data_IF_309037318333
#
_entry.id   IF_309037318333
#
_cell.length_a   1.000
_cell.length_b   1.000
_cell.length_c   1.000
_cell.angle_alpha   90.00
_cell.angle_beta   90.00
_cell.angle_gamma   90.00
#
_symmetry.space_group_name_H-M   'P 1'
#
loop_
_entity.id
_entity.type
_entity.pdbx_description
1 polymer ?
#
# COMPACT_ATOMS: atom_id res chain seq x y z
N UNK A 1 28.34 -29.70 44.01
CA UNK A 1 29.22 -31.15 43.29
C UNK A 1 29.17 -31.52 41.98
N UNK A 2 30.22 -31.54 41.45
CA UNK A 2 30.85 -32.20 40.08
C UNK A 2 29.06 -32.75 38.59
N UNK A 3 29.52 -33.24 37.66
CA UNK A 3 30.89 -32.33 36.85
C UNK A 3 30.39 -32.07 35.61
N UNK A 4 31.20 -31.67 34.73
CA UNK A 4 31.40 -31.75 33.20
C UNK A 4 31.53 -33.28 32.41
N UNK A 5 31.06 -32.97 30.98
CA UNK A 5 31.81 -34.06 30.06
C UNK A 5 31.49 -33.11 29.01
N UNK A 6 33.18 -33.10 28.43
CA UNK A 6 33.29 -32.56 27.36
C UNK A 6 34.17 -34.24 26.52
N UNK A 7 33.76 -33.72 25.14
CA UNK A 7 34.91 -34.87 24.75
C UNK A 7 35.14 -34.05 23.01
N UNK A 8 36.63 -34.64 23.21
CA UNK A 8 37.33 -34.27 22.19
C UNK A 8 37.82 -35.17 21.19
N UNK A 9 37.31 -34.81 19.40
CA UNK A 9 38.89 -34.81 18.99
C UNK A 9 39.54 -36.07 18.02
N UNK A 10 39.39 -36.32 16.38
CA UNK A 10 40.44 -36.97 15.95
C UNK A 10 40.56 -36.51 14.21
N UNK A 11 41.06 -35.95 14.20
CA UNK A 11 41.92 -35.68 12.47
C UNK A 11 42.83 -37.34 12.30
N UNK A 12 43.01 -37.62 10.74
CA UNK A 12 43.87 -38.07 9.81
C UNK A 12 43.92 -37.39 8.60
N UNK A 13 44.10 -37.09 8.09
CA UNK A 13 45.44 -36.99 6.93
C UNK A 13 45.12 -38.08 5.53
N UNK A 14 44.96 -37.43 4.50
CA UNK A 14 46.18 -37.75 3.88
C UNK A 14 46.31 -39.10 2.71
N UNK A 15 46.56 -39.02 1.40
CA UNK A 15 47.42 -38.30 0.58
C UNK A 15 47.07 -38.82 -1.19
N UNK A 16 47.46 -38.05 -2.36
CA UNK A 16 48.19 -38.58 -3.57
C UNK A 16 47.41 -39.44 -4.63
N UNK A 17 47.59 -38.22 -5.80
CA UNK A 17 47.44 -38.84 -6.82
C UNK A 17 48.31 -39.67 -7.69
N UNK A 18 49.00 -40.04 -8.61
CA UNK A 18 49.05 -39.54 -9.97
C UNK A 18 48.78 -40.03 -11.40
N UNK A 19 48.29 -38.83 -12.86
CA UNK A 19 48.94 -39.19 -13.88
C UNK A 19 48.92 -40.21 -14.92
N UNK A 20 48.48 -39.76 -16.18
CA UNK A 20 49.45 -39.99 -17.12
C UNK A 20 48.67 -40.47 -18.89
N UNK A 21 49.06 -39.46 -19.65
CA UNK A 21 49.23 -39.39 -21.26
C UNK A 21 48.19 -39.75 -22.09
N UNK A 22 48.18 -39.87 -23.48
CA UNK A 22 48.94 -38.94 -24.38
C UNK A 22 48.00 -38.52 -25.76
N UNK A 23 48.49 -37.69 -26.29
CA UNK A 23 47.66 -37.43 -27.74
C UNK A 23 48.17 -38.59 -28.75
N UNK A 24 47.38 -38.40 -30.29
CA UNK A 24 47.55 -37.51 -31.62
C UNK A 24 46.88 -37.32 -32.93
N UNK A 25 46.78 -36.58 -33.99
CA UNK A 25 46.71 -36.93 -35.21
C UNK A 25 45.47 -35.92 -35.65
N UNK A 26 46.11 -35.51 -36.84
CA UNK A 26 45.04 -34.54 -37.82
C UNK A 26 45.23 -35.38 -39.47
N UNK A 27 43.99 -34.76 -39.85
CA UNK A 27 43.44 -34.32 -41.02
C UNK A 27 43.36 -35.43 -41.96
N UNK A 28 42.37 -35.73 -43.12
CA UNK A 28 41.67 -34.61 -43.57
C UNK A 28 40.49 -35.04 -44.73
N UNK A 29 39.48 -33.92 -44.71
CA UNK A 29 38.23 -33.72 -45.70
C UNK A 29 37.13 -34.77 -45.95
N UNK A 30 36.01 -34.14 -46.02
CA UNK A 30 34.99 -34.75 -46.54
C UNK A 30 33.76 -33.74 -46.68
N UNK A 31 32.97 -32.85 -47.81
CA UNK A 31 31.91 -32.15 -47.85
C UNK A 31 31.09 -33.34 -48.05
N UNK A 32 29.69 -33.04 -47.13
CA UNK A 32 28.53 -33.28 -47.29
C UNK A 32 27.46 -31.78 -47.22
N UNK A 33 26.79 -31.55 -48.22
CA UNK A 33 25.89 -30.39 -47.94
C UNK A 33 24.44 -31.07 -47.38
N UNK A 34 23.80 -30.26 -46.76
CA UNK A 34 22.50 -30.08 -46.66
C UNK A 34 21.44 -31.03 -45.67
N UNK A 35 21.14 -29.85 -44.21
CA UNK A 35 19.61 -29.79 -43.52
C UNK A 35 19.97 -28.29 -43.46
N UNK A 36 18.37 -27.88 -43.78
CA UNK A 36 18.14 -26.61 -42.83
C UNK A 36 17.70 -26.71 -41.52
N UNK A 37 18.42 -26.20 -40.47
CA UNK A 37 18.19 -26.13 -39.35
C UNK A 37 17.00 -25.97 -38.76
N UNK A 38 16.32 -26.87 -38.05
CA UNK A 38 14.34 -26.10 -38.02
C UNK A 38 15.00 -24.70 -36.44
N UNK A 39 14.06 -24.08 -37.18
CA UNK A 39 14.23 -23.02 -36.61
C UNK A 39 13.52 -23.20 -34.89
N UNK A 40 13.86 -22.97 -33.85
CA UNK A 40 13.26 -23.45 -32.57
C UNK A 40 12.22 -22.37 -32.33
N UNK A 41 11.03 -22.58 -32.66
CA UNK A 41 9.89 -21.32 -32.30
C UNK A 41 10.57 -21.34 -30.81
N UNK A 42 10.82 -19.84 -30.65
CA UNK A 42 11.19 -19.66 -29.44
C UNK A 42 9.61 -19.29 -28.94
N UNK A 43 9.20 -19.80 -27.52
CA UNK A 43 8.47 -19.91 -27.01
C UNK A 43 7.97 -19.00 -26.76
N UNK A 44 6.57 -17.72 -27.03
CA UNK A 44 6.69 -16.48 -26.79
C UNK A 44 7.02 -16.31 -25.14
N UNK A 45 8.12 -15.78 -25.26
CA UNK A 45 8.38 -15.27 -24.02
C UNK A 45 7.15 -14.29 -23.13
N UNK A 46 6.40 -14.71 -22.26
CA UNK A 46 5.76 -14.11 -21.17
C UNK A 46 6.50 -12.92 -21.16
N UNK A 47 6.20 -11.67 -21.32
CA UNK A 47 6.59 -10.50 -20.81
C UNK A 47 6.81 -10.66 -19.23
N UNK A 48 7.66 -10.89 -18.59
CA UNK A 48 7.24 -10.64 -16.86
C UNK A 48 6.70 -9.78 -16.02
N UNK A 49 6.35 -10.33 -15.02
CA UNK A 49 4.69 -9.52 -14.71
C UNK A 49 5.41 -7.91 -14.73
N UNK A 50 5.16 -7.27 -14.55
CA UNK A 50 5.61 -5.88 -14.49
C UNK A 50 5.37 -5.42 -12.80
N UNK A 51 4.45 -5.66 -12.61
CA UNK A 51 4.19 -5.22 -10.81
C UNK A 51 4.83 -6.92 -10.25
N UNK A 52 5.25 -6.03 -8.79
CA UNK A 52 5.52 -7.40 -8.43
C UNK A 52 5.40 -7.52 -6.79
N UNK A 53 5.97 -8.21 -5.99
CA UNK A 53 6.04 -7.77 -4.57
C UNK A 53 7.52 -8.65 -3.48
N UNK A 54 7.76 -7.54 -3.08
CA UNK A 54 8.97 -7.73 -2.57
C UNK A 54 8.44 -7.54 -0.68
N UNK A 55 8.35 -8.99 0.15
CA UNK A 55 7.77 -9.39 1.20
C UNK A 55 9.25 -9.12 2.55
N UNK A 56 8.82 -8.55 3.25
CA UNK A 56 9.67 -8.60 4.39
C UNK A 56 8.65 -8.64 5.52
N UNK A 57 9.65 -8.37 7.06
CA UNK A 57 9.56 -8.62 8.36
C UNK A 57 8.28 -7.57 8.57
N UNK A 58 8.71 -6.20 8.17
CA UNK A 58 7.72 -4.93 8.22
C UNK A 58 6.78 -4.33 7.60
N UNK A 59 6.37 -5.24 6.15
CA UNK A 59 5.89 -4.72 5.45
C UNK A 59 5.84 -5.09 4.07
N UNK A 60 5.08 -5.03 3.09
CA UNK A 60 5.42 -5.18 1.26
C UNK A 60 5.26 -3.82 0.55
N UNK A 61 6.60 -4.49 0.08
CA UNK A 61 6.72 -3.38 -1.51
C UNK A 61 6.18 -3.81 -2.73
N UNK A 62 5.50 -3.55 -3.14
CA UNK A 62 4.86 -3.18 -4.34
C UNK A 62 5.73 -2.43 -5.47
N UNK A 63 6.31 -2.91 -6.46
CA UNK A 63 7.69 -2.66 -7.58
C UNK A 63 6.83 -2.65 -8.89
N UNK A 64 7.24 -2.04 -9.81
CA UNK A 64 6.94 -2.02 -11.25
C UNK A 64 8.16 -1.94 -12.33
N UNK A 65 8.49 -3.05 -12.74
CA UNK A 65 9.73 -2.93 -13.51
C UNK A 65 11.18 -3.01 -12.10
N UNK A 66 10.88 -3.12 -11.08
CA UNK A 66 12.29 -3.47 -9.97
C UNK A 66 12.04 -2.04 -9.50
N UNK A 67 11.16 -0.93 -9.62
CA UNK A 67 11.01 0.36 -9.61
C UNK A 67 10.16 0.36 -8.02
N UNK A 68 10.37 0.94 -7.10
CA UNK A 68 9.04 0.55 -6.20
C UNK A 68 7.38 1.49 -6.28
N UNK A 69 6.59 1.08 -6.19
CA UNK A 69 5.53 1.82 -6.55
C UNK A 69 4.37 2.54 -5.00
N UNK A 70 4.95 1.54 -4.11
CA UNK A 70 4.30 1.87 -2.52
C UNK A 70 5.06 0.40 -1.60
N UNK A 71 5.07 0.94 -0.47
CA UNK A 71 5.16 -0.05 0.29
C UNK A 71 3.82 -0.13 1.56
N UNK A 72 3.49 -1.13 1.76
CA UNK A 72 2.29 -1.81 2.60
C UNK A 72 2.92 -2.04 3.88
N UNK A 73 2.53 -1.03 5.56
CA UNK A 73 3.15 -1.50 6.36
C UNK A 73 2.52 -2.50 7.39
N UNK A 74 3.21 -3.56 7.55
CA UNK A 74 2.67 -4.58 8.25
C UNK A 74 2.50 -4.82 9.99
N UNK A 75 3.98 -4.03 10.17
CA UNK A 75 4.18 -4.06 11.43
C UNK A 75 4.46 -2.68 11.68
N UNK A 76 4.28 -1.90 13.15
CA UNK A 76 4.53 -1.00 13.77
C UNK A 76 6.29 -0.62 13.43
N UNK A 77 6.79 0.31 13.36
CA UNK A 77 8.54 0.91 13.72
C UNK A 77 8.63 0.97 15.08
N UNK A 78 7.47 1.11 15.86
CA UNK A 78 8.06 1.31 17.05
C UNK A 78 6.60 1.01 17.80
N UNK A 79 6.44 -0.45 18.04
CA UNK A 79 5.20 -0.83 18.76
C UNK A 79 5.50 -0.79 20.33
N UNK A 80 5.92 -0.42 21.14
CA UNK A 80 6.26 0.07 22.20
C UNK A 80 5.52 1.41 22.09
N UNK A 81 5.41 2.24 21.45
CA UNK A 81 5.17 3.71 21.85
C UNK A 81 3.97 3.82 20.90
N UNK A 82 3.65 3.56 19.70
CA UNK A 82 2.82 3.36 18.36
C UNK A 82 2.58 2.03 18.22
N UNK A 83 1.67 1.15 19.09
CA UNK A 83 1.37 -0.49 18.54
C UNK A 83 0.19 -0.04 17.71
N UNK A 84 -0.32 0.75 16.82
CA UNK A 84 -1.51 1.08 16.43
C UNK A 84 -0.98 1.34 14.69
N UNK A 85 0.41 2.40 15.10
CA UNK A 85 1.07 2.60 13.41
C UNK A 85 1.31 1.17 12.58
N UNK A 86 0.41 0.64 11.92
CA UNK A 86 0.60 -0.26 11.28
C UNK A 86 -0.90 -0.28 10.29
N UNK A 87 -0.73 -1.17 8.82
CA UNK A 87 -2.10 -1.20 8.15
C UNK A 87 -2.22 -0.18 7.48
N UNK A 88 -1.39 0.44 6.85
CA UNK A 88 -1.78 1.66 6.09
C UNK A 88 -0.27 1.61 4.92
N UNK A 89 -0.41 2.13 3.70
CA UNK A 89 0.53 2.40 2.57
C UNK A 89 1.18 4.02 2.73
N UNK A 90 2.87 3.77 3.15
CA UNK A 90 3.78 4.67 2.88
C UNK A 90 5.13 4.17 3.00
N UNK A 91 5.60 4.59 2.43
CA UNK A 91 5.88 5.79 1.01
C UNK A 91 4.84 5.23 -0.48
N UNK A 92 4.66 6.31 -0.80
CA UNK A 92 3.56 5.98 -2.19
C UNK A 92 4.80 6.75 -3.37
N UNK A 93 5.24 6.29 -4.16
CA UNK A 93 6.06 6.94 -5.19
C UNK A 93 5.45 6.72 -6.66
N UNK A 94 5.78 8.31 -7.67
CA UNK A 94 5.31 8.54 -8.62
C UNK A 94 6.10 7.97 -9.46
N UNK A 95 5.93 7.26 -10.75
CA UNK A 95 6.81 6.71 -11.73
C UNK A 95 8.41 7.23 -11.91
N UNK A 96 8.54 8.84 -11.67
CA UNK A 96 10.11 8.66 -11.77
C UNK A 96 10.71 8.96 -10.37
N UNK A 97 9.95 7.48 -9.36
CA UNK A 97 10.75 7.40 -7.90
C UNK A 97 10.45 8.77 -6.89
N UNK A 98 9.74 9.60 -7.81
CA UNK A 98 9.33 10.83 -6.16
C UNK A 98 8.74 10.02 -5.29
N UNK A 99 8.61 10.60 -4.25
CA UNK A 99 7.73 10.34 -2.90
C UNK A 99 6.50 11.06 -2.51
N UNK A 100 5.11 11.13 -3.10
CA UNK A 100 4.27 11.31 -3.15
C UNK A 100 3.38 11.99 -1.61
N UNK A 101 3.78 10.64 -0.64
CA UNK A 101 3.09 11.05 0.87
C UNK A 101 4.04 11.24 1.77
N UNK A 102 3.57 11.91 2.96
CA UNK A 102 4.58 11.10 4.16
C UNK A 102 3.92 10.66 5.36
N UNK A 103 4.69 10.34 6.13
CA UNK A 103 4.41 9.70 7.46
C UNK A 103 4.83 10.47 8.51
N UNK A 104 4.03 10.41 9.84
CA UNK A 104 4.56 11.24 10.89
C UNK A 104 4.98 12.37 10.81
N UNK A 105 4.42 13.47 10.09
CA UNK A 105 4.96 14.82 9.54
C UNK A 105 5.01 15.40 11.21
N UNK A 106 6.24 16.58 10.90
CA UNK A 106 6.34 16.96 12.47
C UNK A 106 4.81 17.65 13.02
N UNK A 107 4.13 18.48 12.26
CA UNK A 107 3.10 19.05 12.07
C UNK A 107 1.79 18.33 12.64
N UNK A 108 2.13 17.04 12.28
CA UNK A 108 0.69 16.66 12.32
C UNK A 108 0.69 15.24 12.69
N UNK A 109 1.61 14.28 13.89
CA UNK A 109 2.15 12.83 14.07
C UNK A 109 1.42 11.80 13.61
N UNK A 110 0.09 11.91 13.88
CA UNK A 110 -0.73 11.02 13.58
C UNK A 110 -1.09 10.90 12.39
N UNK A 111 -0.75 11.73 11.81
CA UNK A 111 -1.12 11.24 9.75
C UNK A 111 -0.02 10.64 8.83
N UNK A 112 -0.25 9.63 8.86
CA UNK A 112 0.29 8.50 7.79
C UNK A 112 0.12 8.65 6.25
N UNK A 113 0.95 7.86 5.16
CA UNK A 113 0.69 8.11 3.80
C UNK A 113 -0.57 7.91 3.32
N UNK A 114 -1.10 6.53 2.88
CA UNK A 114 -1.93 6.67 2.76
C UNK A 114 -3.64 5.58 2.96
N UNK A 115 -4.67 5.81 3.81
CA UNK A 115 -5.10 5.04 5.32
C UNK A 115 -6.56 5.65 5.17
N UNK A 116 -7.09 4.47 6.09
CA UNK A 116 -8.52 4.81 6.69
C UNK A 116 -8.75 4.58 8.30
N UNK A 117 -9.38 5.26 8.80
CA UNK A 117 -8.93 5.38 10.03
C UNK A 117 -10.11 6.10 10.85
N UNK A 118 -11.21 6.49 11.88
CA UNK A 118 -11.94 6.83 12.58
C UNK A 118 -11.54 6.91 14.17
N UNK A 119 -12.20 8.28 14.13
CA UNK A 119 -12.19 9.06 15.55
C UNK A 119 -12.98 8.11 16.82
N UNK A 120 -14.36 7.28 15.86
CA UNK A 120 -14.92 6.61 17.06
C UNK A 120 -15.11 5.36 16.34
N UNK A 121 -14.64 4.53 17.66
CA UNK A 121 -14.76 3.13 17.20
C UNK A 121 -15.61 2.85 18.79
N UNK A 122 -16.72 2.49 18.55
CA UNK A 122 -17.56 2.39 19.20
C UNK A 122 -18.24 0.76 19.32
N UNK A 123 -18.20 -0.22 20.62
CA UNK A 123 -18.31 -1.46 20.53
C UNK A 123 -19.70 -1.44 21.37
N UNK A 124 -20.86 -2.03 20.86
CA UNK A 124 -21.62 -2.50 21.94
C UNK A 124 -22.14 -1.58 22.66
N UNK A 125 -22.18 -0.02 21.99
CA UNK A 125 -22.75 1.07 22.56
C UNK A 125 -21.53 2.07 23.62
N UNK A 126 -20.25 1.20 23.55
CA UNK A 126 -19.46 1.80 24.07
C UNK A 126 -18.14 2.61 23.62
N UNK A 127 -17.65 3.64 23.39
CA UNK A 127 -16.46 4.27 22.69
C UNK A 127 -15.18 3.53 23.24
N UNK A 128 -15.02 2.97 22.22
CA UNK A 128 -13.53 1.84 23.22
C UNK A 128 -12.13 2.22 22.58
N UNK A 129 -11.84 2.96 21.61
CA UNK A 129 -10.73 3.51 20.56
C UNK A 129 -10.86 4.48 19.47
N UNK A 130 -9.66 5.26 19.40
CA UNK A 130 -9.25 6.14 18.62
C UNK A 130 -8.26 5.28 17.93
N UNK A 131 -9.29 5.04 16.15
CA UNK A 131 -8.32 4.88 15.11
C UNK A 131 -7.31 5.69 14.52
N UNK A 132 -7.91 7.10 14.57
CA UNK A 132 -7.52 8.20 13.85
C UNK A 132 -5.98 8.13 14.89
N UNK A 133 -5.90 8.66 15.91
CA UNK A 133 -4.85 8.89 16.68
C UNK A 133 -3.97 7.59 17.26
N UNK A 134 -4.72 6.21 16.65
CA UNK A 134 -4.27 4.67 16.98
C UNK A 134 -4.04 4.67 18.60
N UNK A 135 -4.69 5.09 19.42
CA UNK A 135 -5.24 4.95 20.65
C UNK A 135 -6.01 3.52 20.94
N UNK A 136 -6.04 2.65 21.70
CA UNK A 136 -6.94 1.60 21.95
C UNK A 136 -6.76 0.73 20.96
N UNK A 137 -6.52 0.82 19.56
CA UNK A 137 -6.85 -0.03 18.32
C UNK A 137 -5.71 -0.31 17.91
N UNK A 138 -5.29 -1.66 17.69
CA UNK A 138 -4.03 -1.98 17.14
C UNK A 138 -4.50 -3.15 16.33
N UNK A 139 -3.64 -3.69 15.09
CA UNK A 139 -4.12 -4.80 14.19
C UNK A 139 -3.04 -6.14 14.40
N UNK A 140 -3.47 -7.20 14.27
CA UNK A 140 -2.89 -8.47 13.95
C UNK A 140 -2.77 -8.91 12.21
N UNK A 141 -2.01 -8.41 11.78
CA UNK A 141 -1.89 -8.99 10.13
C UNK A 141 -1.85 -10.79 10.38
N UNK A 142 -2.76 -11.34 9.59
CA UNK A 142 -2.37 -13.08 9.50
C UNK A 142 -1.57 -13.29 8.75
N UNK A 143 -2.27 -12.37 7.49
CA UNK A 143 -1.64 -13.19 5.95
C UNK A 143 -1.51 -11.64 4.76
N UNK A 144 -0.25 -12.31 4.40
CA UNK A 144 -0.17 -11.27 3.15
C UNK A 144 0.14 -11.95 1.99
N UNK A 145 -0.43 -11.94 0.79
CA UNK A 145 -0.20 -12.47 -0.21
C UNK A 145 -0.47 -11.59 -1.70
N UNK A 146 0.79 -11.83 -2.63
CA UNK A 146 0.82 -11.11 -3.94
C UNK A 146 0.28 -12.04 -5.19
N UNK A 147 -0.31 -11.78 -5.98
CA UNK A 147 -0.54 -12.13 -7.30
C UNK A 147 -0.47 -11.40 -8.37
N UNK A 148 0.53 -11.69 -9.25
CA UNK A 148 0.55 -10.18 -10.33
C UNK A 148 -0.87 -11.19 -11.18
N UNK A 149 -0.98 -10.21 -12.71
CA UNK A 149 -2.12 -10.15 -13.50
C UNK A 149 -1.09 -10.54 -14.76
N UNK A 150 -2.24 -11.45 -15.68
CA UNK A 150 -1.81 -11.07 -17.42
C UNK A 150 -1.52 -9.87 -17.82
N UNK A 151 -2.21 -8.83 -17.43
CA UNK A 151 -2.33 -7.45 -17.92
C UNK A 151 -0.60 -7.29 -17.72
N UNK A 152 0.07 -7.41 -16.51
CA UNK A 152 1.42 -6.88 -16.20
C UNK A 152 1.14 -6.30 -14.92
N UNK A 153 -0.29 -6.11 -14.41
CA UNK A 153 -0.13 -5.49 -12.95
C UNK A 153 -0.71 -6.59 -11.69
N UNK A 154 -0.69 -6.13 -11.05
CA UNK A 154 -0.44 -7.35 -9.28
C UNK A 154 -1.63 -6.48 -8.06
N UNK A 155 -1.80 -7.60 -7.49
CA UNK A 155 -2.66 -7.33 -6.64
C UNK A 155 -2.28 -7.58 -4.73
N UNK A 156 -2.08 -6.89 -4.06
CA UNK A 156 -1.41 -7.36 -2.71
C UNK A 156 -2.98 -7.66 -2.45
N UNK A 157 -2.79 -8.94 -1.50
CA UNK A 157 -4.04 -8.78 -0.56
C UNK A 157 -3.37 -9.10 1.16
N UNK A 158 -4.25 -8.30 2.15
CA UNK A 158 -3.60 -8.27 3.06
C UNK A 158 -5.09 -8.58 3.75
N UNK A 159 -4.96 -9.49 5.05
CA UNK A 159 -5.85 -9.38 6.34
C UNK A 159 -5.75 -9.48 7.30
N UNK A 160 -6.10 -8.66 8.12
CA UNK A 160 -6.22 -8.61 9.59
C UNK A 160 -7.36 -8.64 10.49
N UNK A 161 -7.01 -8.43 11.40
CA UNK A 161 -7.72 -8.30 12.44
C UNK A 161 -7.89 -6.94 13.66
N UNK A 162 -9.11 -6.17 13.64
CA UNK A 162 -8.65 -5.60 14.42
C UNK A 162 -8.88 -5.61 16.10
N UNK A 163 -7.74 -5.23 16.98
CA UNK A 163 -7.50 -5.83 18.32
C UNK A 163 -7.74 -4.45 19.29
N UNK A 164 -8.68 -3.96 19.82
CA UNK A 164 -9.13 -3.18 20.89
C UNK A 164 -8.48 -3.40 22.27
N UNK A 165 -7.66 -2.48 22.73
CA UNK A 165 -6.82 -3.04 24.14
C UNK A 165 -7.29 -1.72 25.35
N UNK A 166 -8.90 -1.36 25.18
CA UNK A 166 -9.22 -0.31 26.52
C UNK A 166 -9.43 -0.66 27.33
N UNK A 167 -10.16 -1.67 27.81
CA UNK A 167 -10.70 -2.58 28.39
C UNK A 167 -9.77 -4.03 29.18
N UNK A 168 -10.23 -4.25 30.28
CA UNK A 168 -8.97 -5.13 31.04
C UNK A 168 -8.72 -6.41 30.14
N UNK A 169 -9.01 -7.05 29.09
CA UNK A 169 -8.82 -7.84 27.91
C UNK A 169 -9.00 -7.46 26.66
N UNK A 170 -8.22 -8.08 25.98
CA UNK A 170 -7.83 -7.40 24.44
C UNK A 170 -9.47 -8.36 23.57
N UNK A 171 -9.76 -7.50 22.86
CA UNK A 171 -11.07 -7.74 22.23
C UNK A 171 -10.99 -7.56 20.43
N UNK A 172 -11.16 -8.89 19.61
CA UNK A 172 -11.67 -8.65 18.64
C UNK A 172 -12.54 -8.58 17.84
N UNK A 173 -12.52 -6.88 17.14
CA UNK A 173 -13.69 -6.73 17.10
C UNK A 173 -14.16 -6.18 16.10
N UNK A 174 -13.44 -6.37 14.63
CA UNK A 174 -13.65 -6.79 13.38
C UNK A 174 -12.44 -7.47 12.47
N UNK A 175 -12.83 -7.97 11.43
CA UNK A 175 -11.56 -8.76 10.49
C UNK A 175 -11.88 -8.24 9.58
N UNK A 176 -10.59 -7.59 8.83
CA UNK A 176 -10.10 -6.91 7.74
C UNK A 176 -9.60 -7.29 6.41
N UNK A 177 -10.49 -7.51 5.48
CA UNK A 177 -9.50 -7.76 3.94
C UNK A 177 -9.02 -6.44 3.11
N UNK A 178 -7.48 -6.31 2.89
CA UNK A 178 -7.65 -5.14 2.46
C UNK A 178 -6.54 -5.58 0.86
N UNK A 179 -7.46 -5.39 -0.37
CA UNK A 179 -6.92 -5.70 -1.96
C UNK A 179 -6.18 -4.05 -2.12
N UNK A 180 -4.84 -4.19 -2.09
CA UNK A 180 -4.24 -2.73 -2.95
C UNK A 180 -3.52 -3.44 -4.70
N UNK A 181 -4.53 -3.19 -5.35
CA UNK A 181 -4.25 -3.35 -6.88
C UNK A 181 -3.54 -2.28 -7.65
N UNK A 182 -1.94 -2.42 -7.79
CA UNK A 182 -1.55 -1.67 -9.06
C UNK A 182 -1.40 -1.97 -10.12
N UNK A 183 -1.94 -1.22 -11.36
CA UNK A 183 -2.36 -1.70 -12.63
C UNK A 183 -0.85 -1.20 -13.43
N UNK A 184 -0.49 -1.81 -14.16
CA UNK A 184 0.56 -1.24 -15.10
C UNK A 184 0.79 -0.16 -15.60
N UNK A 185 1.59 0.45 -16.09
CA UNK A 185 1.66 1.77 -16.32
C UNK A 185 1.38 2.38 -17.99
N UNK A 186 0.26 2.92 -17.82
CA UNK A 186 -0.47 3.29 -19.38
C UNK A 186 -0.28 4.93 -19.40
N UNK A 187 0.63 5.27 -20.41
CA UNK A 187 0.75 6.84 -20.89
C UNK A 187 0.84 7.20 -20.09
N UNK A 188 2.52 6.59 -19.31
CA UNK A 188 3.21 7.45 -18.20
C UNK A 188 1.80 7.78 -16.58
N UNK A 189 1.21 7.18 -16.77
CA UNK A 189 -0.14 7.62 -15.96
C UNK A 189 -0.02 5.87 -15.20
N UNK A 190 -0.31 6.06 -13.76
CA UNK A 190 -0.30 5.20 -12.69
C UNK A 190 -1.62 5.15 -11.77
N UNK A 191 -2.21 4.05 -11.98
CA UNK A 191 -3.22 3.31 -10.90
C UNK A 191 -3.18 2.58 -10.06
N UNK A 192 -3.69 2.62 -8.99
CA UNK A 192 -3.70 2.20 -7.42
C UNK A 192 -5.13 2.45 -7.20
N UNK A 193 -5.26 0.67 -7.07
CA UNK A 193 -6.73 0.97 -6.28
C UNK A 193 -6.61 -0.46 -5.00
N UNK A 194 -7.35 0.53 -3.64
CA UNK A 194 -7.73 -0.29 -2.54
C UNK A 194 -9.19 -0.03 -2.66
N UNK A 195 -9.08 -1.54 -1.94
CA UNK A 195 -10.58 -2.09 -1.80
C UNK A 195 -10.45 -3.05 -0.66
N UNK A 196 -11.16 -2.25 0.36
CA UNK A 196 -11.07 -2.43 1.82
C UNK A 196 -12.14 -3.14 2.32
N UNK A 197 -12.65 -4.11 2.79
CA UNK A 197 -13.69 -4.76 3.43
C UNK A 197 -13.25 -5.05 5.21
N UNK A 198 -14.10 -4.65 5.91
CA UNK A 198 -13.90 -4.47 7.58
C UNK A 198 -15.54 -5.21 8.00
N UNK A 199 -15.38 -6.58 8.52
CA UNK A 199 -16.61 -7.40 8.83
C UNK A 199 -16.60 -7.39 10.42
N UNK A 200 -17.81 -6.53 10.92
CA UNK A 200 -18.06 -6.73 12.55
C UNK A 200 -17.80 -8.15 12.95
N UNK A 201 -17.31 -8.02 14.30
CA UNK A 201 -17.31 -9.50 14.79
C UNK A 201 -17.99 -9.03 16.11
N UNK A 202 -17.75 -8.11 17.12
CA UNK A 202 -19.17 -7.80 18.07
C UNK A 202 -19.95 -7.40 17.73
N UNK A 203 -21.23 -7.56 18.52
CA UNK A 203 -22.57 -7.61 18.44
C UNK A 203 -23.28 -6.09 17.62
N UNK A 204 -21.99 -5.34 17.90
CA UNK A 204 -22.65 -4.15 17.45
C UNK A 204 -21.08 -3.37 17.39
N UNK A 205 -20.72 -2.90 15.97
CA UNK A 205 -19.62 -1.90 15.64
C UNK A 205 -20.00 -0.51 15.12
N UNK A 206 -19.67 0.40 15.50
CA UNK A 206 -19.94 1.62 15.12
C UNK A 206 -18.74 2.36 14.75
N UNK A 207 -18.09 3.00 13.61
CA UNK A 207 -17.41 3.45 13.16
C UNK A 207 -17.59 4.76 12.71
N UNK A 208 -17.32 6.34 13.43
CA UNK A 208 -17.61 7.55 13.09
C UNK A 208 -16.54 8.30 13.05
N UNK A 209 -16.94 9.44 12.23
CA UNK A 209 -15.51 10.64 11.92
C UNK A 209 -15.23 11.20 13.47
N UNK A 210 -14.52 12.19 13.37
CA UNK A 210 -14.40 13.29 14.42
C UNK A 210 -15.42 13.68 14.88
N UNK A 211 -15.94 13.79 16.32
CA UNK A 211 -17.16 14.08 16.56
C UNK A 211 -17.36 15.66 17.15
N UNK A 212 -17.09 16.39 15.89
CA UNK A 212 -17.02 17.84 15.50
C UNK A 212 -17.50 18.09 13.94
N UNK A 213 -17.95 19.62 13.56
CA UNK A 213 -18.84 19.34 12.05
C UNK A 213 -17.56 19.11 11.24
N UNK A 214 -16.41 18.59 11.34
CA UNK A 214 -15.58 18.50 10.36
C UNK A 214 -15.53 16.32 10.26
N UNK A 215 -15.99 15.90 11.31
CA UNK A 215 -16.14 14.49 11.27
C UNK A 215 -15.38 13.74 10.58
N UNK A 216 -13.87 13.98 10.48
CA UNK A 216 -12.77 13.45 9.94
C UNK A 216 -12.97 11.42 9.99
N UNK A 217 -12.94 10.90 8.95
CA UNK A 217 -12.64 9.56 8.92
C UNK A 217 -13.05 8.92 7.76
N UNK A 218 -12.79 7.54 7.50
CA UNK A 218 -12.55 7.35 6.58
C UNK A 218 -11.10 6.79 5.69
N UNK A 219 -11.27 7.03 3.96
CA UNK A 219 -10.00 7.12 3.33
C UNK A 219 -9.57 8.37 3.37
N UNK A 220 -8.10 8.33 3.70
CA UNK A 220 -7.14 9.80 3.68
C UNK A 220 -6.01 9.58 2.97
N UNK A 221 -5.29 10.48 2.22
CA UNK A 221 -3.63 10.76 2.08
C UNK A 221 -3.34 11.43 2.66
N UNK A 222 -2.32 11.54 3.16
CA UNK A 222 -0.97 12.22 3.53
C UNK A 222 -0.25 12.90 2.47
N UNK A 223 -0.24 14.16 1.58
CA UNK A 223 0.33 14.60 0.30
C UNK A 223 1.44 15.50 0.82
N UNK A 224 2.72 14.93 0.16
CA UNK A 224 3.78 16.12 0.47
C UNK A 224 3.75 17.70 0.10
N UNK A 225 4.41 18.21 1.09
CA UNK A 225 4.34 19.83 0.43
C UNK A 225 3.05 20.51 0.42
N UNK A 226 1.73 20.06 1.52
CA UNK A 226 0.90 20.77 1.26
C UNK A 226 -0.08 22.00 1.30
N UNK A 227 1.20 23.07 1.67
CA UNK A 227 0.48 24.38 1.44
C UNK A 227 0.87 24.53 0.02
N UNK A 228 1.36 24.07 -1.07
CA UNK A 228 2.08 24.30 -2.41
C UNK A 228 0.38 23.21 -3.29
N UNK A 229 -1.03 23.13 -2.73
CA UNK A 229 -1.82 22.03 -3.30
C UNK A 229 -2.69 22.71 -4.15
N UNK A 230 -3.03 22.79 -5.08
CA UNK A 230 -4.16 23.57 -5.74
C UNK A 230 -5.52 22.01 -6.15
N UNK A 231 -6.31 21.95 -6.11
CA UNK A 231 -7.29 21.37 -5.55
C UNK A 231 -8.33 21.60 -6.66
N UNK A 232 -8.93 20.46 -7.18
CA UNK A 232 -9.80 20.51 -8.27
C UNK A 232 -10.96 19.22 -8.45
N UNK A 233 -12.36 19.52 -8.91
CA UNK A 233 -13.21 18.55 -9.26
C UNK A 233 -14.02 19.06 -10.40
N UNK A 234 -14.34 17.54 -11.12
CA UNK A 234 -15.22 18.32 -12.27
C UNK A 234 -14.96 19.23 -13.34
N UNK A 235 -13.29 19.29 -13.49
CA UNK A 235 -12.72 20.15 -14.08
C UNK A 235 -12.85 21.76 -13.50
N UNK A 236 -13.52 21.91 -12.26
CA UNK A 236 -13.33 22.95 -11.43
C UNK A 236 -12.47 23.29 -10.20
N UNK A 237 -12.12 24.49 -10.10
CA UNK A 237 -11.30 24.73 -8.75
C UNK A 237 -11.81 24.68 -7.46
N UNK A 238 -11.36 23.79 -6.48
CA UNK A 238 -11.82 23.56 -5.15
C UNK A 238 -10.98 24.76 -4.48
N UNK A 239 -11.99 25.29 -3.74
CA UNK A 239 -11.30 26.26 -2.41
C UNK A 239 -11.68 25.42 -1.65
N UNK A 240 -10.91 25.04 -0.55
CA UNK A 240 -10.62 24.39 0.44
C UNK A 240 -11.24 25.23 1.72
N UNK A 241 -12.06 24.45 2.66
CA UNK A 241 -12.83 25.73 4.22
C UNK A 241 -12.37 24.64 5.44
N UNK A 242 -12.56 25.52 6.71
CA UNK A 242 -12.36 24.81 8.04
C UNK A 242 -13.19 23.39 7.86
N UNK A 243 -14.65 23.65 7.73
CA UNK A 243 -15.21 22.29 7.41
C UNK A 243 -15.01 21.28 6.30
N UNK A 244 -16.33 20.15 5.90
CA UNK A 244 -15.80 19.32 4.56
C UNK A 244 -16.40 20.36 3.30
N UNK A 245 -16.08 20.03 2.37
CA UNK A 245 -16.32 21.19 0.93
C UNK A 245 -16.99 19.94 0.49
N UNK A 246 -18.62 20.07 -0.41
CA UNK A 246 -19.35 19.23 -1.42
C UNK A 246 -18.14 19.38 -2.59
N UNK A 247 -17.83 18.45 -3.04
CA UNK A 247 -17.54 18.24 -4.60
C UNK A 247 -17.97 17.05 -5.37
N UNK A 248 -17.50 16.52 -6.43
CA UNK A 248 -17.53 16.02 -7.55
C UNK A 248 -17.02 14.63 -6.60
N UNK A 249 -17.65 13.89 -7.56
CA UNK A 249 -16.81 12.11 -7.24
C UNK A 249 -15.71 11.56 -7.07
N UNK A 250 -14.57 12.47 -7.37
CA UNK A 250 -13.57 12.89 -7.81
C UNK A 250 -12.44 13.90 -7.23
N UNK A 251 -11.58 14.13 -6.63
CA UNK A 251 -10.87 14.72 -6.25
C UNK A 251 -9.20 15.02 -7.21
N UNK A 252 -8.89 15.91 -7.88
CA UNK A 252 -7.59 16.02 -8.19
C UNK A 252 -6.46 16.99 -7.46
N UNK A 253 -5.34 16.82 -7.21
CA UNK A 253 -4.46 17.20 -6.65
C UNK A 253 -3.27 17.50 -7.29
N UNK A 254 -2.51 18.92 -7.58
CA UNK A 254 -1.66 19.26 -8.25
C UNK A 254 -0.73 20.45 -7.46
N UNK A 255 0.68 20.29 -7.19
CA UNK A 255 1.85 21.21 -6.65
C UNK A 255 1.79 22.07 -7.73
N UNK A 256 1.76 23.57 -7.31
CA UNK A 256 2.03 24.68 -8.10
C UNK A 256 3.71 24.19 -8.34
N UNK A 257 4.12 24.50 -9.75
CA UNK A 257 5.85 24.09 -10.26
C UNK A 257 6.80 25.35 -9.09
N UNK A 258 7.58 24.67 -8.96
CA UNK A 258 9.46 25.16 -8.45
C UNK A 258 9.35 24.45 -6.89
N UNK A 259 10.67 25.24 -6.07
CA UNK A 259 10.56 24.70 -4.81
C UNK A 259 10.13 23.17 -4.40
N UNK A 260 11.29 22.14 -5.44
CA UNK A 260 11.11 20.98 -4.98
C UNK A 260 9.41 20.43 -4.83
N UNK A 261 8.51 20.95 -5.16
CA UNK A 261 7.41 20.67 -5.41
C UNK A 261 7.33 19.24 -6.94
N UNK A 262 6.73 17.75 -6.71
CA UNK A 262 6.58 17.09 -7.43
C UNK A 262 5.68 17.35 -8.62
N UNK A 263 6.74 16.88 -9.58
CA UNK A 263 5.53 17.42 -11.12
C UNK A 263 4.63 16.05 -11.52
N UNK A 264 3.94 16.02 -10.98
CA UNK A 264 3.01 15.23 -10.95
C UNK A 264 1.88 15.67 -10.32
N UNK A 265 0.29 14.89 -10.54
CA UNK A 265 -1.16 15.45 -9.82
C UNK A 265 -1.40 14.01 -9.57
N UNK A 266 -2.35 14.25 -8.61
CA UNK A 266 -2.96 12.58 -8.42
C UNK A 266 -4.33 12.86 -8.09
N UNK A 267 -4.99 12.24 -8.84
CA UNK A 267 -6.37 12.43 -8.59
C UNK A 267 -6.95 10.81 -7.99
N UNK A 268 -7.83 11.08 -7.08
CA UNK A 268 -8.59 10.47 -5.82
C UNK A 268 -9.77 10.66 -5.78
N UNK A 269 -10.93 9.40 -5.69
CA UNK A 269 -11.85 9.18 -5.82
C UNK A 269 -12.32 7.97 -4.38
N UNK A 270 -13.00 7.98 -3.71
CA UNK A 270 -13.63 7.01 -2.81
C UNK A 270 -15.09 6.51 -2.99
N UNK A 271 -15.59 5.48 -2.50
CA UNK A 271 -16.63 4.96 -2.04
C UNK A 271 -16.79 4.00 -1.29
N UNK A 272 -18.28 4.39 -0.85
CA UNK A 272 -18.49 3.16 0.02
C UNK A 272 -19.63 2.03 0.59
N UNK A 273 -19.59 1.49 0.13
CA UNK A 273 -20.56 0.29 0.21
C UNK A 273 -20.85 0.61 -1.36
N UNK A 274 -20.61 0.93 -2.62
CA UNK A 274 -20.33 1.34 -3.70
C UNK A 274 -21.43 2.59 -4.05
N UNK A 275 -21.69 3.11 -3.21
CA UNK A 275 -21.86 4.66 -2.98
C UNK A 275 -21.00 5.88 -3.01
N UNK A 276 -20.73 6.59 -3.96
CA UNK A 276 -19.53 7.54 -4.20
C UNK A 276 -19.55 8.81 -2.97
N UNK A 277 -18.64 9.06 -2.32
CA UNK A 277 -17.99 9.50 -1.55
C UNK A 277 -17.86 11.20 -2.21
N UNK A 278 -18.64 12.46 -1.86
CA UNK A 278 -18.73 13.84 -2.34
C UNK A 278 -18.29 14.98 -1.89
N UNK A 279 -17.96 14.23 -0.09
CA UNK A 279 -17.84 15.28 1.22
C UNK A 279 -16.06 15.27 1.02
N UNK A 280 -15.54 15.89 0.87
CA UNK A 280 -14.20 15.68 1.51
C UNK A 280 -13.44 16.98 2.13
N UNK A 281 -12.75 16.74 3.09
CA UNK A 281 -11.91 17.68 4.10
C UNK A 281 -10.29 18.33 3.20
N UNK A 282 -10.35 19.02 2.98
CA UNK A 282 -8.93 19.65 2.09
C UNK A 282 -8.61 20.55 3.01
N UNK A 283 -7.04 20.17 3.59
CA UNK A 283 -6.03 20.65 3.43
C UNK A 283 -5.14 21.52 3.13
N UNK A 284 -3.98 22.74 3.32
CA UNK A 284 -3.07 23.27 2.77
C UNK A 284 -2.31 23.22 3.89
N UNK A 285 -2.66 23.19 4.83
CA UNK A 285 -1.81 23.31 6.31
C UNK A 285 -2.36 22.16 7.59
N UNK A 286 -0.78 22.15 8.00
CA UNK A 286 -1.57 20.47 9.21
C UNK A 286 -2.55 19.39 8.70
N UNK A 287 -2.29 19.21 7.47
CA UNK A 287 -2.82 18.73 6.07
C UNK A 287 -2.70 17.20 5.88
N UNK A 288 -4.31 16.90 5.63
CA UNK A 288 -4.24 15.36 5.07
C UNK A 288 -5.60 15.60 3.83
N UNK A 289 -5.84 14.70 2.73
CA UNK A 289 -6.95 14.88 2.36
C UNK A 289 -7.76 13.59 2.27
N UNK A 290 -9.15 13.74 2.80
CA UNK A 290 -9.85 13.00 3.48
C UNK A 290 -11.22 13.04 2.60
N UNK A 291 -11.56 11.61 2.39
CA UNK A 291 -12.71 11.00 1.41
C UNK A 291 -13.80 10.79 2.74
N UNK A 292 -14.38 11.95 3.18
CA UNK A 292 -15.32 12.05 4.46
C UNK A 292 -16.17 10.63 4.64
N UNK A 293 -15.94 9.85 5.02
CA UNK A 293 -16.85 8.35 5.60
C UNK A 293 -17.06 7.88 7.14
N UNK A 294 -18.26 7.96 7.82
CA UNK A 294 -19.38 8.35 7.48
C UNK A 294 -19.73 9.73 8.02
N UNK A 295 -18.20 10.29 8.05
CA UNK A 295 -18.72 11.85 9.10
C UNK A 295 -18.98 11.79 10.33
N UNK A 296 -19.80 12.52 11.01
CA UNK A 296 -19.78 12.40 12.49
C UNK A 296 -20.44 11.79 13.00
N UNK A 297 -21.87 11.13 12.54
CA UNK A 297 -22.58 10.19 12.21
C UNK A 297 -21.79 8.78 12.15
N UNK A 298 -21.87 8.01 13.67
CA UNK A 298 -21.05 6.84 13.02
C UNK A 298 -22.18 5.94 12.22
N UNK A 299 -21.34 4.96 11.44
CA UNK A 299 -21.94 3.92 10.75
C UNK A 299 -21.86 2.60 11.35
N UNK A 300 -23.13 2.27 11.76
CA UNK A 300 -23.38 1.27 12.51
C UNK A 300 -23.62 -0.35 11.73
N UNK A 301 -22.69 -1.34 12.34
CA UNK A 301 -22.82 -2.28 11.78
C UNK A 301 -23.06 -3.83 12.65
N UNK A 302 -23.95 -4.88 12.40
CA UNK A 302 -24.39 -5.57 13.52
C UNK A 302 -22.75 -6.91 12.79
N UNK A 303 -23.20 -7.61 14.03
CA UNK A 303 -22.18 -8.93 13.77
C UNK A 303 -22.29 -9.54 12.12
N UNK A 304 -21.53 -9.99 11.81
CA UNK A 304 -21.04 -10.26 10.35
C UNK A 304 -21.30 -8.92 9.56
N UNK A 305 -22.32 -8.28 9.62
CA UNK A 305 -22.24 -6.89 8.86
C UNK A 305 -20.75 -6.21 8.51
N UNK A 306 -20.81 -5.86 6.89
CA UNK A 306 -19.70 -5.37 6.41
C UNK A 306 -19.50 -3.44 5.72
N UNK A 307 -18.26 -3.38 6.06
CA UNK A 307 -18.51 -1.79 5.28
C UNK A 307 -17.42 -2.30 4.68
N UNK A 308 -17.92 -1.85 3.34
CA UNK A 308 -16.62 -1.88 1.62
C UNK A 308 -16.32 -0.66 1.46
N UNK A 309 -14.92 -0.18 1.94
CA UNK A 309 -14.26 0.88 0.58
C UNK A 309 -13.58 1.02 -0.46
N UNK A 310 -13.53 1.74 -1.18
CA UNK A 310 -13.11 1.09 -2.07
C UNK A 310 -12.52 2.56 -2.96
N UNK A 311 -11.41 2.93 -2.95
CA UNK A 311 -10.39 3.86 -3.13
C UNK A 311 -9.55 3.90 -4.84
N UNK A 312 -9.58 4.89 -5.64
CA UNK A 312 -8.89 4.81 -6.41
C UNK A 312 -7.52 6.15 -6.83
N UNK A 313 -6.89 5.99 -6.78
CA UNK A 313 -5.53 7.01 -6.70
C UNK A 313 -4.77 6.70 -8.26
N UNK A 314 -4.96 7.90 -9.07
CA UNK A 314 -4.40 8.25 -10.32
C UNK A 314 -3.39 8.96 -10.17
N UNK A 315 -2.15 8.66 -10.38
CA UNK A 315 -0.83 9.31 -10.81
C UNK A 315 -0.68 9.82 -12.05
N UNK A 316 -0.43 11.15 -12.57
CA UNK A 316 0.01 11.18 -13.84
C UNK A 316 0.95 12.42 -13.54
N UNK A 317 1.93 12.96 -14.90
CA UNK A 317 2.41 13.19 -14.81
C UNK A 317 1.95 14.81 -15.31
N UNK A 318 2.56 16.31 -15.04
CA UNK A 318 1.60 17.28 -15.09
C UNK A 318 1.90 17.70 -16.47
N UNK A 319 2.40 17.19 -17.68
CA UNK A 319 2.62 17.13 -18.81
C UNK A 319 2.69 15.98 -19.65
N UNK A 320 1.83 15.53 -20.43
CA UNK A 320 1.42 14.30 -21.12
C UNK A 320 2.92 13.86 -22.00
N UNK A 321 3.86 12.94 -21.64
CA UNK A 321 5.00 12.21 -22.54
C UNK A 321 4.51 12.55 -23.81
N UNK A 322 5.23 13.99 -24.77
CA UNK A 322 5.40 14.34 -25.96
C UNK A 322 5.32 12.64 -26.47
N UNK A 323 4.46 12.68 -27.73
CA UNK A 323 4.70 11.53 -28.40
C UNK A 323 5.78 11.42 -29.26
N UNK A 324 6.95 10.83 -29.13
CA UNK A 324 8.01 10.91 -30.07
C UNK A 324 7.48 10.49 -31.49
N UNK A 325 6.97 11.36 -32.70
CA UNK A 325 6.96 11.13 -33.64
C UNK A 325 7.80 10.23 -34.58
#
# INVERSE_FOLDING_TARGET
MMKALAAALLLTSAATSPAWTQATDAAPVAASAAAPGAEAALAPVTPPARVDAVFADDGVTLTDGGKSVLFYRTVPADPAHEPGRLNYVHPIYAPDGTVLTEDRPADHLHQRGAFWSWHQVIVDGKSVADGWFMKGLTFHVREKRFKGDSAGGGTLVVNADWIVSSGPELAYVARETTKVRVYPLKEGARRIDFDTVITARADTLALGGSDDEKGYGGFSVRLVKPDRLNFGSGGKTVTPAIGPVEAGKSMGFAWTPGGGSPAWTVGLACKANGAPITRWILRKELSMQNCVFPGRGPFVLKKGETLRLQSTLIIRPVTAPKKKG
#
